data_IF_289851706713
#
_entry.id   IF_289851706713
#
_cell.length_a   1.000
_cell.length_b   1.000
_cell.length_c   1.000
_cell.angle_alpha   90.00
_cell.angle_beta   90.00
_cell.angle_gamma   90.00
#
_symmetry.space_group_name_H-M   'P 1'
#
loop_
_entity.id
_entity.type
_entity.pdbx_description
1 polymer ?
#
# COMPACT_ATOMS: atom_id res chain seq x y z
N UNK A 1 -8.59 -56.59 -22.50
CA UNK A 1 -9.69 -55.22 -21.91
C UNK A 1 -8.75 -54.52 -21.28
N UNK A 2 -8.13 -53.46 -21.69
CA UNK A 2 -7.05 -52.58 -21.23
C UNK A 2 -7.86 -52.26 -19.87
N UNK A 3 -7.70 -51.81 -18.28
CA UNK A 3 -8.15 -51.39 -17.61
C UNK A 3 -8.52 -49.77 -17.66
N UNK A 4 -9.37 -49.12 -17.47
CA UNK A 4 -9.90 -47.50 -17.47
C UNK A 4 -8.48 -46.60 -16.08
N UNK A 5 -7.38 -46.46 -17.13
CA UNK A 5 -6.41 -45.21 -16.60
C UNK A 5 -6.97 -44.04 -16.32
N UNK A 6 -8.27 -43.80 -17.28
CA UNK A 6 -8.44 -42.00 -17.32
C UNK A 6 -9.21 -41.69 -16.62
N UNK A 7 -9.80 -42.33 -15.71
CA UNK A 7 -10.70 -41.58 -14.32
C UNK A 7 -10.26 -40.91 -13.25
N UNK A 8 -9.12 -41.53 -13.07
CA UNK A 8 -8.52 -41.03 -11.64
C UNK A 8 -8.13 -39.71 -11.61
N UNK A 9 -7.17 -39.51 -12.79
CA UNK A 9 -6.39 -37.81 -13.40
C UNK A 9 -7.67 -36.73 -13.67
N UNK A 10 -8.75 -37.31 -13.81
CA UNK A 10 -9.58 -35.76 -13.85
C UNK A 10 -10.73 -35.51 -12.03
N UNK A 11 -10.64 -36.64 -11.82
CA UNK A 11 -11.03 -36.13 -10.09
C UNK A 11 -10.12 -35.72 -9.20
N UNK A 12 -8.69 -35.97 -9.40
CA UNK A 12 -7.37 -35.29 -8.56
C UNK A 12 -7.28 -33.92 -8.71
N UNK A 13 -7.34 -33.54 -10.40
CA UNK A 13 -7.57 -32.59 -10.58
C UNK A 13 -8.22 -31.56 -10.45
N UNK A 14 -9.63 -32.16 -10.20
CA UNK A 14 -10.75 -31.22 -9.76
C UNK A 14 -10.90 -31.10 -7.62
N UNK A 15 -10.37 -31.79 -7.26
CA UNK A 15 -10.38 -31.60 -5.81
C UNK A 15 -9.06 -30.93 -5.46
N UNK A 16 -7.89 -31.05 -6.81
CA UNK A 16 -6.57 -29.87 -6.45
C UNK A 16 -6.87 -28.12 -7.00
N UNK A 17 -7.82 -28.42 -7.57
CA UNK A 17 -8.05 -26.87 -8.31
C UNK A 17 -9.45 -26.22 -6.79
N UNK A 18 -10.45 -27.26 -6.50
CA UNK A 18 -10.96 -26.66 -5.23
C UNK A 18 -10.08 -26.24 -3.90
N UNK A 19 -9.27 -26.99 -3.48
CA UNK A 19 -7.71 -26.72 -2.91
C UNK A 19 -7.26 -25.67 -2.81
N UNK A 20 -6.92 -25.27 -4.23
CA UNK A 20 -6.32 -24.03 -4.54
C UNK A 20 -7.06 -23.14 -4.17
N UNK A 21 -8.25 -23.20 -4.88
CA UNK A 21 -9.38 -22.11 -4.64
C UNK A 21 -9.87 -21.76 -3.47
N UNK A 22 -9.49 -22.41 -2.42
CA UNK A 22 -9.90 -22.21 -1.08
C UNK A 22 -8.97 -21.41 -0.57
N UNK A 23 -7.44 -22.22 -0.66
CA UNK A 23 -6.64 -21.50 -0.11
C UNK A 23 -6.28 -19.58 -0.71
N UNK A 24 -6.90 -19.56 -2.03
CA UNK A 24 -6.60 -18.20 -2.26
C UNK A 24 -7.60 -17.25 -1.93
N UNK A 25 -9.48 -18.10 -1.66
CA UNK A 25 -9.85 -17.16 -0.67
C UNK A 25 -9.73 -17.01 0.83
N UNK A 26 -8.55 -17.97 1.36
CA UNK A 26 -8.09 -17.98 2.90
C UNK A 26 -7.23 -17.11 2.89
N UNK A 27 -5.93 -17.37 1.62
CA UNK A 27 -4.64 -16.40 1.41
C UNK A 27 -5.08 -14.58 1.14
N UNK A 28 -5.44 -14.59 0.54
CA UNK A 28 -5.96 -13.13 -0.46
C UNK A 28 -6.34 -12.13 0.48
N UNK A 29 -7.53 -12.51 1.69
CA UNK A 29 -7.62 -11.73 2.45
C UNK A 29 -6.54 -10.75 3.33
N UNK A 30 -5.67 -12.00 4.00
CA UNK A 30 -4.89 -11.64 4.91
C UNK A 30 -3.69 -10.96 3.61
N UNK A 31 -3.38 -11.57 2.69
CA UNK A 31 -2.21 -10.57 1.82
C UNK A 31 -2.43 -9.76 1.42
N UNK A 32 -3.76 -9.26 1.09
CA UNK A 32 -3.98 -8.31 0.37
C UNK A 32 -4.01 -7.18 1.88
N UNK A 33 -4.95 -7.39 2.98
CA UNK A 33 -4.70 -6.81 4.45
C UNK A 33 -2.78 -6.46 4.73
N UNK A 34 -2.32 -7.45 4.79
CA UNK A 34 -0.63 -6.78 4.50
C UNK A 34 -0.26 -6.02 3.26
N UNK A 35 -0.65 -6.23 2.28
CA UNK A 35 -0.11 -5.02 1.57
C UNK A 35 -0.97 -3.43 1.87
N UNK A 36 -2.00 -3.66 2.01
CA UNK A 36 -3.00 -2.34 2.79
C UNK A 36 -2.39 -1.80 3.58
N UNK A 37 -1.82 -2.38 4.74
CA UNK A 37 -0.71 -2.00 5.98
C UNK A 37 0.54 -1.47 5.26
N UNK A 38 1.30 -2.15 4.53
CA UNK A 38 2.78 -1.85 4.37
C UNK A 38 2.39 -0.82 3.32
N UNK A 39 1.33 -0.08 2.25
CA UNK A 39 1.16 0.91 1.73
C UNK A 39 1.30 1.91 3.18
N UNK A 40 0.19 1.72 3.42
CA UNK A 40 -0.50 2.89 4.02
C UNK A 40 0.83 3.47 5.32
N UNK A 41 2.35 2.04 6.01
CA UNK A 41 3.31 2.47 6.51
C UNK A 41 4.05 3.33 5.57
N UNK A 42 4.30 2.79 4.23
CA UNK A 42 5.01 3.84 3.28
C UNK A 42 4.39 4.92 3.26
N UNK A 43 3.07 5.15 3.01
CA UNK A 43 2.79 6.92 2.77
C UNK A 43 3.25 7.94 4.06
N UNK A 44 2.75 6.71 5.52
CA UNK A 44 2.78 7.67 6.64
C UNK A 44 4.99 7.89 6.79
N UNK A 45 5.46 6.71 6.89
CA UNK A 45 6.98 7.49 7.01
C UNK A 45 7.79 8.18 6.18
N UNK A 46 7.29 8.72 4.53
CA UNK A 46 7.10 9.06 3.43
C UNK A 46 7.19 10.77 4.02
N UNK A 47 5.71 10.85 4.14
CA UNK A 47 5.05 11.99 5.16
C UNK A 47 6.03 12.69 5.44
N UNK A 48 6.61 12.02 7.01
CA UNK A 48 7.27 11.96 7.91
C UNK A 48 8.90 12.79 7.95
N UNK A 49 9.21 11.59 6.57
CA UNK A 49 10.61 11.95 6.25
C UNK A 49 10.35 13.70 5.28
N UNK A 50 9.42 13.69 4.94
CA UNK A 50 8.90 15.35 4.05
C UNK A 50 9.33 16.34 4.88
N UNK A 51 8.14 16.01 5.91
CA UNK A 51 8.24 17.00 6.95
C UNK A 51 9.30 17.25 8.07
N UNK A 52 10.17 16.75 7.56
CA UNK A 52 11.48 17.07 7.99
C UNK A 52 13.11 17.43 7.13
N UNK A 53 12.14 17.12 6.28
CA UNK A 53 13.18 17.93 4.78
C UNK A 53 12.66 19.13 4.46
N UNK A 54 11.91 19.56 4.52
CA UNK A 54 11.06 20.94 3.91
C UNK A 54 11.98 22.14 4.71
N UNK A 55 11.44 21.79 5.90
CA UNK A 55 12.60 23.13 6.65
C UNK A 55 14.11 23.31 6.83
N UNK A 56 14.75 22.07 6.30
CA UNK A 56 16.13 21.83 5.98
C UNK A 56 16.69 22.49 4.60
N UNK A 57 15.42 22.61 3.43
CA UNK A 57 15.71 22.98 2.22
C UNK A 57 16.07 24.85 2.22
N UNK A 58 15.45 25.43 3.12
CA UNK A 58 16.28 27.03 3.53
C UNK A 58 15.65 27.35 3.09
N UNK A 59 16.78 28.48 2.08
CA UNK A 59 16.10 29.68 1.08
C UNK A 59 15.58 28.87 -0.13
N UNK A 60 16.29 27.74 -0.70
CA UNK A 60 15.87 27.13 -1.93
C UNK A 60 13.76 27.13 -1.91
N UNK A 61 13.40 28.60 -2.33
CA UNK A 61 12.07 28.58 -2.28
C UNK A 61 10.94 27.39 -3.04
N UNK A 62 11.55 26.85 -4.23
CA UNK A 62 11.41 25.76 -5.47
C UNK A 62 11.70 24.60 -4.38
N UNK A 63 12.55 23.78 -4.48
CA UNK A 63 12.37 23.04 -3.42
C UNK A 63 12.03 22.57 -2.98
N UNK A 64 11.28 23.88 -1.70
CA UNK A 64 10.45 23.51 -0.73
C UNK A 64 8.97 23.31 -1.05
N UNK A 65 9.14 23.93 -2.56
CA UNK A 65 7.59 24.25 -3.09
C UNK A 65 7.32 22.77 -3.73
N UNK A 66 8.54 21.94 -4.05
CA UNK A 66 8.37 20.83 -4.85
C UNK A 66 7.82 19.56 -4.05
N UNK A 67 8.77 19.24 -2.38
CA UNK A 67 8.58 18.80 -1.51
C UNK A 67 7.48 18.62 -0.55
N UNK A 68 7.05 19.94 -0.45
CA UNK A 68 5.50 20.29 -0.15
C UNK A 68 4.34 19.66 -0.91
N UNK A 69 4.18 20.04 -2.67
CA UNK A 69 3.78 19.26 -3.31
C UNK A 69 3.60 17.57 -3.27
N UNK A 70 4.70 16.79 -3.56
CA UNK A 70 4.87 15.66 -2.91
C UNK A 70 4.63 15.21 -2.04
N UNK A 71 4.38 15.84 -0.51
CA UNK A 71 4.19 15.65 0.25
C UNK A 71 2.73 15.38 0.42
N UNK A 72 1.95 16.52 -0.07
CA UNK A 72 0.36 16.41 -0.30
C UNK A 72 0.17 15.42 -1.15
N UNK A 73 1.02 15.36 -2.14
CA UNK A 73 -0.11 13.97 -3.05
C UNK A 73 0.50 12.71 -1.99
N UNK A 74 1.29 12.33 -1.30
CA UNK A 74 1.61 11.13 -0.02
C UNK A 74 -0.06 11.08 0.61
N UNK A 75 -0.09 12.79 1.28
CA UNK A 75 -0.66 12.72 2.12
C UNK A 75 -2.53 12.22 1.53
N UNK A 76 -2.99 13.13 0.50
CA UNK A 76 -4.26 12.78 0.08
C UNK A 76 -4.44 11.32 -0.88
N UNK A 77 -3.09 10.62 -0.98
CA UNK A 77 -3.20 9.02 -0.99
C UNK A 77 -3.25 8.66 0.15
N UNK A 78 -2.44 8.63 1.18
CA UNK A 78 -3.08 7.86 2.39
C UNK A 78 -4.42 8.13 2.81
N UNK A 79 -5.31 9.51 3.15
CA UNK A 79 -6.52 9.52 3.04
C UNK A 79 -7.58 8.65 2.34
N UNK A 80 -7.28 8.76 0.82
CA UNK A 80 -7.99 7.71 0.30
C UNK A 80 -8.16 5.92 0.72
N UNK A 81 -6.46 5.93 1.31
CA UNK A 81 -6.68 4.63 1.54
C UNK A 81 -6.91 4.06 3.04
N UNK A 82 -6.33 4.83 4.07
CA UNK A 82 -6.75 5.24 5.55
C UNK A 82 -7.57 6.30 6.02
N UNK A 83 -8.31 7.19 6.15
CA UNK A 83 -8.49 8.40 6.73
C UNK A 83 -8.31 8.64 8.48
N UNK A 84 -8.56 7.41 8.47
CA UNK A 84 -8.31 7.31 10.07
C UNK A 84 -6.65 7.87 10.26
N UNK A 85 -6.08 7.01 9.51
CA UNK A 85 -4.52 7.18 9.69
C UNK A 85 -4.14 8.75 8.83
N UNK A 86 -4.53 9.00 8.38
CA UNK A 86 -3.94 10.31 7.73
C UNK A 86 -4.49 11.54 8.81
N UNK A 87 -5.57 11.67 9.60
CA UNK A 87 -6.18 12.50 10.48
C UNK A 87 -5.35 12.34 11.60
N UNK A 88 -4.14 11.74 12.03
CA UNK A 88 -3.35 11.37 12.90
C UNK A 88 -1.74 12.16 12.54
N UNK A 89 -1.87 12.60 11.61
CA UNK A 89 -0.90 13.46 10.79
C UNK A 89 -0.57 14.33 10.73
N UNK A 90 0.44 14.92 11.71
CA UNK A 90 1.22 16.59 12.08
C UNK A 90 1.68 16.97 10.29
N UNK A 91 1.00 18.18 9.75
CA UNK A 91 1.90 18.57 8.70
C UNK A 91 2.47 19.52 8.42
N UNK A 92 3.77 19.78 8.32
CA UNK A 92 4.40 21.38 8.96
C UNK A 92 3.71 22.16 7.68
N UNK A 93 3.54 23.31 7.78
CA UNK A 93 2.98 24.15 6.89
C UNK A 93 4.55 24.81 5.76
N UNK A 94 4.13 25.08 4.79
CA UNK A 94 5.15 25.85 4.52
C UNK A 94 5.29 27.10 5.02
N UNK A 95 6.72 27.78 5.25
CA UNK A 95 7.30 28.98 5.81
C UNK A 95 6.86 29.82 4.93
N UNK A 96 5.71 30.55 5.22
CA UNK A 96 5.80 31.54 4.38
C UNK A 96 6.58 32.71 3.97
N UNK A 97 7.19 32.78 3.10
CA UNK A 97 8.43 33.86 2.65
C UNK A 97 7.86 35.37 3.16
N UNK A 98 8.44 35.34 4.08
CA UNK A 98 8.68 36.93 4.53
C UNK A 98 9.13 37.95 3.64
#
# INVERSE_FOLDING_TARGET
MAPSIAVIMVVGSGALLAAAWWLVEAVAPRWMAERTRRQVALHRNVIEAMNVAIPRAGNDTEQQARLTANRDWHLAALTKLAPAEAAGIEVVPLARAA
#
